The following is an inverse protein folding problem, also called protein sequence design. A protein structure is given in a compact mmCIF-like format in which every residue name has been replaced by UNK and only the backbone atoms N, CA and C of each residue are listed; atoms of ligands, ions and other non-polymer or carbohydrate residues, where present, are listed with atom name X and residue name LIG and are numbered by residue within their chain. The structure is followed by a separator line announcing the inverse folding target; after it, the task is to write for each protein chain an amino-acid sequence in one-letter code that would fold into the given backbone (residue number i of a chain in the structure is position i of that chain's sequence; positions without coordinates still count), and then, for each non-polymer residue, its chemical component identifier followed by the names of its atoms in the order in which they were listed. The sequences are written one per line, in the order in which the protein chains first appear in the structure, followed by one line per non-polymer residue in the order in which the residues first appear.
data_IF_572402369016
#
_entry.id   IF_572402369016
#
_cell.length_a   1.000
_cell.length_b   1.000
_cell.length_c   1.000
_cell.angle_alpha   90.00
_cell.angle_beta   90.00
_cell.angle_gamma   90.00
#
_symmetry.space_group_name_H-M   'P 1'
#
loop_
_entity.id
_entity.type
_entity.pdbx_description
1 polymer ?
#
# COMPACT_ATOMS: atom_id res chain seq x y z
N UNK A 1 24.31 30.41 22.62
CA UNK A 1 23.19 30.93 22.67
C UNK A 1 22.75 31.71 22.18
N UNK A 2 23.84 32.12 21.08
CA UNK A 2 22.87 33.40 19.74
C UNK A 2 22.73 32.39 18.74
N UNK A 3 23.01 31.16 18.46
CA UNK A 3 22.78 30.35 17.24
C UNK A 3 21.53 29.99 17.52
N UNK A 4 20.67 29.74 18.92
CA UNK A 4 19.61 29.07 19.34
C UNK A 4 18.72 30.61 19.27
N UNK A 5 18.97 31.51 19.32
CA UNK A 5 18.43 32.95 19.44
C UNK A 5 17.83 33.19 17.76
N UNK A 6 19.53 33.09 17.36
CA UNK A 6 19.06 33.47 15.64
C UNK A 6 18.09 32.34 14.78
N UNK A 7 17.81 31.30 15.37
CA UNK A 7 16.99 30.35 14.89
C UNK A 7 16.27 30.47 14.71
N UNK A 8 15.25 30.42 16.63
CA UNK A 8 14.15 31.15 16.86
C UNK A 8 13.39 32.54 15.87
N UNK A 9 14.89 33.28 15.92
CA UNK A 9 14.51 34.77 15.12
C UNK A 9 13.88 34.49 13.61
N UNK A 10 14.95 33.38 12.88
CA UNK A 10 14.11 33.18 11.46
C UNK A 10 13.17 32.79 11.58
N UNK A 11 12.50 31.65 12.21
CA UNK A 11 10.86 30.72 12.19
C UNK A 11 10.05 31.80 12.85
N UNK A 12 10.67 32.85 13.52
CA UNK A 12 9.46 33.91 13.83
C UNK A 12 9.13 34.56 12.81
N UNK A 13 10.12 35.04 11.85
CA UNK A 13 10.30 36.16 10.74
C UNK A 13 9.56 35.28 9.53
N UNK A 14 9.64 33.79 9.30
CA UNK A 14 8.96 32.77 8.56
C UNK A 14 7.35 32.84 9.21
N UNK A 15 6.91 32.47 9.84
CA UNK A 15 5.79 32.25 10.53
C UNK A 15 4.91 33.99 10.35
N UNK A 16 5.20 35.12 10.54
CA UNK A 16 4.88 36.08 10.18
C UNK A 16 4.75 36.51 8.49
N UNK A 17 5.44 36.13 8.09
CA UNK A 17 5.02 36.19 6.35
C UNK A 17 4.03 35.69 5.67
N UNK A 18 3.58 34.60 6.57
CA UNK A 18 2.41 33.47 6.11
C UNK A 18 1.03 34.58 6.63
N UNK A 19 1.10 35.47 7.64
CA UNK A 19 -0.26 36.01 8.14
C UNK A 19 -0.32 37.52 7.32
N UNK A 20 0.28 38.02 6.24
CA UNK A 20 0.40 39.39 6.01
C UNK A 20 -0.21 38.89 4.32
N UNK A 21 -0.76 38.28 4.03
CA UNK A 21 -1.18 37.44 2.87
C UNK A 21 -2.74 37.75 2.60
N UNK A 22 -3.11 38.17 3.91
CA UNK A 22 -4.55 38.68 3.85
C UNK A 22 -5.03 40.51 4.25
N UNK A 23 -5.22 40.69 3.62
CA UNK A 23 -5.69 42.74 3.77
C UNK A 23 -5.56 43.84 2.93
N UNK A 24 -5.84 43.81 1.84
CA UNK A 24 -6.00 44.60 0.62
C UNK A 24 -7.27 44.32 -0.60
N UNK A 25 -8.50 44.73 0.47
CA UNK A 25 -9.94 44.48 -0.47
C UNK A 25 -9.96 45.83 -1.31
N UNK A 26 -9.47 45.64 -2.76
CA UNK A 26 -9.96 46.59 -3.68
C UNK A 26 -11.17 45.79 -4.46
N UNK A 27 -12.21 46.71 -4.14
CA UNK A 27 -13.27 45.86 -5.17
C UNK A 27 -13.61 45.18 -6.37
N UNK A 28 -12.88 45.07 -6.88
CA UNK A 28 -13.46 44.91 -8.65
C UNK A 28 -12.60 43.46 -9.31
N UNK A 29 -11.12 42.87 -7.83
CA UNK A 29 -10.63 41.77 -8.97
C UNK A 29 -11.17 40.69 -8.52
N UNK A 30 -12.19 40.45 -7.79
CA UNK A 30 -12.79 38.85 -6.99
C UNK A 30 -13.34 37.98 -8.52
N UNK A 31 -13.91 38.10 -9.23
CA UNK A 31 -14.03 37.18 -10.33
C UNK A 31 -12.89 36.70 -11.29
N UNK A 32 -11.60 37.44 -11.36
CA UNK A 32 -10.78 36.76 -12.24
C UNK A 32 -9.64 35.47 -11.01
N UNK A 33 -9.50 35.67 -10.13
CA UNK A 33 -9.12 35.23 -9.23
C UNK A 33 -9.23 33.98 -8.87
N UNK A 34 -11.32 33.94 -8.46
CA UNK A 34 -12.23 32.90 -8.43
C UNK A 34 -11.76 32.07 -9.43
N UNK A 35 -11.84 32.24 -10.88
CA UNK A 35 -11.85 31.63 -12.35
C UNK A 35 -10.39 30.84 -12.35
N UNK A 36 -9.47 31.64 -12.49
CA UNK A 36 -7.92 31.24 -12.64
C UNK A 36 -7.65 29.87 -11.88
N UNK A 37 -7.96 30.40 -10.14
CA UNK A 37 -8.00 29.34 -9.02
C UNK A 37 -9.04 27.87 -8.96
N UNK A 38 -9.95 27.77 -10.05
CA UNK A 38 -11.05 27.44 -10.31
C UNK A 38 -10.46 26.25 -11.55
N UNK A 39 -9.92 26.76 -12.49
CA UNK A 39 -9.00 26.28 -13.44
C UNK A 39 -7.99 25.24 -12.77
N UNK A 40 -7.20 26.36 -11.84
CA UNK A 40 -5.89 25.51 -11.21
C UNK A 40 -6.51 24.01 -10.33
N UNK A 41 -7.70 24.38 -10.20
CA UNK A 41 -8.38 23.17 -8.98
C UNK A 41 -9.03 21.87 -9.97
N UNK A 42 -9.04 22.30 -11.08
CA UNK A 42 -9.47 21.50 -11.52
C UNK A 42 -8.32 20.48 -12.94
N UNK A 43 -7.59 21.46 -13.33
CA UNK A 43 -6.29 21.09 -13.51
C UNK A 43 -5.31 19.84 -12.59
N UNK A 44 -5.58 20.43 -11.66
CA UNK A 44 -4.63 19.62 -10.64
C UNK A 44 -5.35 18.47 -10.30
N UNK A 45 -6.42 18.39 -10.08
CA UNK A 45 -7.70 17.08 -10.15
C UNK A 45 -7.39 16.31 -11.71
N UNK A 46 -7.28 16.97 -12.78
CA UNK A 46 -6.94 16.43 -13.83
C UNK A 46 -6.08 15.44 -13.67
N UNK A 47 -4.65 16.54 -13.35
CA UNK A 47 -3.36 15.35 -13.00
C UNK A 47 -2.92 15.22 -12.22
N UNK A 48 -3.89 15.05 -10.94
CA UNK A 48 -3.86 13.65 -10.20
C UNK A 48 -4.87 12.63 -10.38
N UNK A 49 -5.76 12.54 -10.85
CA UNK A 49 -6.65 11.97 -11.73
C UNK A 49 -5.50 10.29 -12.92
N UNK A 50 -5.01 11.42 -13.51
CA UNK A 50 -4.04 10.78 -14.84
C UNK A 50 -2.92 10.31 -13.70
N UNK A 51 -2.82 10.64 -12.51
CA UNK A 51 -1.27 10.24 -11.74
C UNK A 51 -1.73 8.97 -10.93
N UNK A 52 -3.39 9.25 -10.19
CA UNK A 52 -3.86 7.61 -9.32
C UNK A 52 -4.21 6.73 -10.41
N UNK A 53 -4.75 7.14 -11.64
CA UNK A 53 -4.50 5.73 -12.91
C UNK A 53 -3.52 5.14 -13.07
N UNK A 54 -2.32 6.04 -13.21
CA UNK A 54 -1.67 5.21 -13.33
C UNK A 54 -0.31 4.54 -12.18
N UNK A 55 -0.88 4.60 -10.54
CA UNK A 55 -0.19 4.80 -9.83
C UNK A 55 -1.35 3.13 -9.43
N UNK A 56 -0.35 1.81 -9.44
CA UNK A 56 -1.03 0.57 -8.76
C UNK A 56 -2.02 0.83 -7.60
N UNK A 57 -2.92 -0.17 -7.26
CA UNK A 57 -3.45 -0.21 -6.51
C UNK A 57 -2.42 -0.42 -5.05
N UNK A 58 -2.33 0.52 -3.92
CA UNK A 58 -1.73 -0.24 -2.82
C UNK A 58 -1.48 -1.91 -2.45
N UNK A 59 -2.21 -2.33 -2.78
CA UNK A 59 -2.43 -3.94 -3.18
C UNK A 59 -1.96 -4.46 -3.48
N UNK A 60 -2.03 -3.93 -5.10
CA UNK A 60 -0.72 -4.15 -6.45
C UNK A 60 0.93 -4.36 -6.03
N UNK A 61 1.05 -2.82 -5.19
CA UNK A 61 2.29 -3.16 -5.17
C UNK A 61 3.65 -4.27 -4.44
N UNK A 62 2.85 -5.02 -3.50
CA UNK A 62 3.81 -6.28 -3.58
C UNK A 62 4.12 -6.64 -4.30
N UNK A 63 3.22 -7.12 -5.23
CA UNK A 63 2.96 -7.95 -6.45
C UNK A 63 3.93 -7.58 -7.48
N UNK A 64 4.15 -5.92 -7.60
CA UNK A 64 4.92 -5.61 -8.85
C UNK A 64 6.17 -5.36 -7.92
N UNK A 65 6.68 -5.50 -6.67
CA UNK A 65 7.78 -5.75 -5.78
C UNK A 65 8.08 -7.38 -5.81
N UNK A 66 7.11 -8.63 -5.85
CA UNK A 66 7.85 -9.43 -5.85
C UNK A 66 8.64 -9.81 -7.34
N UNK A 67 7.67 -9.54 -7.93
CA UNK A 67 8.16 -9.21 -9.85
C UNK A 67 9.97 -8.79 -10.09
N UNK A 68 9.91 -7.93 -9.24
CA UNK A 68 11.63 -7.61 -9.23
C UNK A 68 12.48 -8.54 -8.48
N UNK A 69 11.85 -9.79 -7.73
CA UNK A 69 12.96 -10.64 -7.13
C UNK A 69 13.46 -9.87 -5.55
N UNK A 70 12.91 -9.95 -5.02
CA UNK A 70 12.88 -9.28 -3.26
C UNK A 70 12.50 -10.13 -3.03
N UNK A 71 12.82 -10.55 -2.03
CA UNK A 71 13.72 -11.62 -0.89
C UNK A 71 12.21 -11.37 0.00
N UNK A 72 11.24 -11.84 0.62
CA UNK A 72 9.62 -12.07 1.44
C UNK A 72 10.36 -12.01 2.69
N UNK A 73 10.01 -10.75 3.68
CA UNK A 73 10.46 -10.43 5.07
C UNK A 73 9.33 -10.62 5.69
N UNK A 74 9.19 -11.56 6.87
CA UNK A 74 7.91 -11.71 7.46
C UNK A 74 8.03 -10.74 8.28
N UNK A 75 9.05 -10.04 8.89
CA UNK A 75 8.93 -8.54 10.39
C UNK A 75 8.75 -7.98 9.57
N UNK A 76 7.83 -7.36 8.48
CA UNK A 76 7.31 -6.42 7.96
C UNK A 76 5.99 -6.36 7.78
N UNK A 77 5.36 -7.75 8.26
CA UNK A 77 3.92 -7.94 8.74
C UNK A 77 3.46 -7.54 9.80
N UNK A 78 2.19 -6.49 9.91
CA UNK A 78 2.09 -6.23 11.58
C UNK A 78 1.60 -7.24 12.04
N UNK A 79 2.14 -7.77 13.32
CA UNK A 79 1.44 -8.81 13.90
C UNK A 79 0.22 -9.37 14.28
N UNK A 80 -0.54 -10.16 14.26
CA UNK A 80 -1.62 -10.58 14.17
C UNK A 80 -2.38 -11.00 15.97
N UNK A 81 -1.26 -11.15 16.60
CA UNK A 81 -1.28 -10.17 18.14
C UNK A 81 -2.02 -9.44 18.47
N UNK A 82 -1.28 -8.49 17.67
CA UNK A 82 -2.11 -7.11 18.22
C UNK A 82 -3.50 -6.73 17.77
N UNK A 83 -4.12 -7.60 16.86
CA UNK A 83 -5.67 -7.25 16.14
C UNK A 83 -6.36 -6.91 17.52
N UNK A 84 -6.82 -7.84 18.52
CA UNK A 84 -7.40 -7.40 20.19
C UNK A 84 -6.99 -5.43 20.18
N UNK A 85 -6.09 -5.39 20.38
CA UNK A 85 -5.39 -4.42 20.74
C UNK A 85 -5.90 -2.90 20.01
N UNK A 86 -6.24 -3.00 18.72
CA UNK A 86 -6.99 -2.15 17.47
C UNK A 86 -8.75 -2.11 18.09
N UNK A 87 -9.18 -3.11 19.10
CA UNK A 87 -10.41 -3.17 18.88
C UNK A 87 -11.37 -1.89 19.92
N UNK A 88 -9.87 -1.51 20.67
CA UNK A 88 -10.91 -0.34 21.44
C UNK A 88 -11.06 1.03 21.25
N UNK A 89 -10.50 1.38 19.63
CA UNK A 89 -11.35 2.48 18.98
C UNK A 89 -11.57 2.19 17.63
N UNK A 90 -12.75 2.72 17.25
CA UNK A 90 -13.29 2.59 15.95
C UNK A 90 -12.35 3.36 14.90
N UNK A 91 -11.81 4.54 15.22
CA UNK A 91 -10.57 4.92 14.51
C UNK A 91 -9.11 4.06 13.68
N UNK A 92 -8.98 3.22 15.23
CA UNK A 92 -7.92 2.27 15.32
C UNK A 92 -7.58 1.44 14.86
N UNK A 93 -9.40 0.31 14.69
CA UNK A 93 -9.71 -0.62 13.85
C UNK A 93 -9.62 -0.06 12.51
N UNK A 94 -10.36 0.67 12.19
CA UNK A 94 -10.37 1.44 10.66
C UNK A 94 -8.98 1.27 9.95
N UNK A 95 -8.25 1.69 10.30
CA UNK A 95 -6.54 2.14 10.28
C UNK A 95 -6.20 0.95 9.91
N UNK A 96 -6.16 0.05 11.05
CA UNK A 96 -5.31 -1.05 10.89
C UNK A 96 -6.27 -2.15 10.24
N UNK A 97 -7.63 -2.10 10.11
CA UNK A 97 -7.84 -3.12 8.57
C UNK A 97 -7.41 -2.60 7.70
N UNK A 98 -7.27 -1.92 6.96
CA UNK A 98 -6.93 -0.75 5.82
C UNK A 98 -5.10 -1.68 5.83
N UNK A 99 -4.35 -2.28 7.15
CA UNK A 99 -2.92 -2.43 7.16
C UNK A 99 -2.97 -4.01 6.93
N UNK A 100 -4.18 -4.91 7.72
CA UNK A 100 -4.16 -6.06 7.78
C UNK A 100 -4.41 -6.37 6.15
N UNK A 101 -5.10 -5.67 5.55
CA UNK A 101 -5.66 -5.83 3.72
C UNK A 101 -4.32 -5.60 3.04
N UNK A 102 -3.56 -4.49 3.62
CA UNK A 102 -2.46 -4.50 2.17
C UNK A 102 -1.12 -5.44 3.28
N UNK A 103 -0.97 -6.17 4.39
CA UNK A 103 -0.85 -7.54 4.58
C UNK A 103 -1.38 -8.79 3.53
N UNK A 104 -2.49 -8.83 3.75
CA UNK A 104 -2.61 -9.65 2.81
C UNK A 104 -1.98 -9.75 2.02
N UNK A 105 -2.53 -8.56 0.71
CA UNK A 105 -1.63 -8.35 -0.70
C UNK A 105 -0.31 -9.09 -0.55
N UNK A 106 0.59 -8.59 0.36
CA UNK A 106 1.51 -9.17 0.53
C UNK A 106 2.10 -9.96 1.06
N UNK A 107 1.46 -11.21 1.61
CA UNK A 107 1.60 -12.37 2.00
C UNK A 107 0.90 -13.00 0.69
N UNK A 108 -0.29 -12.76 -0.03
CA UNK A 108 -0.24 -13.65 -1.58
C UNK A 108 0.73 -13.44 -2.49
N UNK A 109 1.01 -12.04 -2.67
CA UNK A 109 2.53 -12.03 -3.85
C UNK A 109 3.48 -12.85 -3.51
N UNK A 110 3.38 -13.50 -2.35
CA UNK A 110 4.63 -14.74 -2.16
C UNK A 110 4.47 -15.90 -1.47
N UNK A 111 3.12 -16.03 -1.92
CA UNK A 111 2.31 -17.58 -1.98
C UNK A 111 2.18 -18.06 -0.97
N UNK A 112 1.89 -17.09 0.26
CA UNK A 112 1.67 -17.32 1.63
C UNK A 112 0.58 -17.63 2.46
N UNK A 113 -0.17 -18.66 1.37
CA UNK A 113 -1.65 -18.46 1.49
C UNK A 113 -2.11 -18.93 2.97
N UNK A 114 -1.60 -19.77 3.62
CA UNK A 114 -2.31 -20.08 5.15
C UNK A 114 -2.50 -18.59 5.87
N UNK A 115 -0.92 -18.08 5.78
CA UNK A 115 -0.93 -17.05 6.58
C UNK A 115 -2.28 -15.77 5.87
N UNK A 116 -1.91 -15.71 4.80
CA UNK A 116 -3.20 -15.23 4.36
C UNK A 116 -3.96 -15.05 4.54
N UNK A 117 -4.86 -16.46 4.92
CA UNK A 117 -6.34 -16.67 5.21
C UNK A 117 -6.13 -16.35 6.79
N UNK A 118 -5.00 -16.72 7.70
CA UNK A 118 -4.71 -16.12 9.10
C UNK A 118 -4.96 -14.84 8.94
N UNK A 119 -4.68 -14.18 7.80
CA UNK A 119 -5.03 -12.20 8.46
C UNK A 119 -6.33 -11.69 7.53
N UNK A 120 -6.75 -12.51 7.12
CA UNK A 120 -8.18 -12.21 6.52
C UNK A 120 -9.47 -12.25 8.04
N UNK A 121 -8.83 -13.27 8.83
CA UNK A 121 -9.38 -13.68 10.05
C UNK A 121 -9.00 -12.24 11.15
N UNK A 122 -8.59 -11.85 11.08
CA UNK A 122 -7.85 -10.48 11.75
C UNK A 122 -8.57 -9.38 10.69
N UNK A 123 -8.68 -8.95 9.87
CA UNK A 123 -9.67 -7.97 9.12
C UNK A 123 -11.21 -8.31 9.44
N UNK A 124 -11.40 -9.99 9.67
CA UNK A 124 -12.91 -10.08 9.80
C UNK A 124 -13.53 -9.45 11.60
N UNK A 125 -12.38 -9.83 12.44
CA UNK A 125 -12.67 -9.22 13.65
C UNK A 125 -12.51 -8.11 13.92
N UNK A 126 -11.68 -7.24 13.15
CA UNK A 126 -12.09 -5.31 13.17
C UNK A 126 -13.03 -4.86 12.59
N UNK A 127 -13.73 -5.52 11.17
CA UNK A 127 -14.70 -5.16 10.35
C UNK A 127 -16.12 -5.40 11.30
N UNK A 128 -16.16 -6.64 11.89
CA UNK A 128 -16.96 -6.96 12.62
C UNK A 128 -17.26 -5.88 13.93
N UNK A 129 -16.11 -5.54 14.27
CA UNK A 129 -16.21 -4.52 15.99
C UNK A 129 -16.61 -3.05 14.94
N UNK A 130 -15.89 -2.35 13.96
CA UNK A 130 -16.64 -1.69 12.79
C UNK A 130 -18.01 -1.45 12.96
N UNK A 131 -18.84 -2.73 13.38
CA UNK A 131 -20.15 -3.01 12.40
C UNK A 131 -19.94 -2.96 10.67
N UNK A 132 -18.80 -3.19 9.87
CA UNK A 132 -18.99 -3.53 8.65
C UNK A 132 -19.67 -4.96 8.21
N UNK A 133 -20.74 -5.21 9.19
CA UNK A 133 -21.19 -6.66 8.51
C UNK A 133 -21.27 -7.17 7.05
N UNK A 134 -21.30 -8.34 6.54
CA UNK A 134 -21.02 -8.86 5.67
C UNK A 134 -19.86 -8.64 4.69
N UNK A 135 -18.94 -7.94 4.79
CA UNK A 135 -18.08 -7.54 3.79
C UNK A 135 -16.79 -8.99 3.92
N UNK A 136 -16.40 -9.29 5.14
CA UNK A 136 -15.79 -10.40 5.31
C UNK A 136 -16.48 -11.58 5.75
N UNK A 137 -17.59 -12.40 4.93
CA UNK A 137 -18.59 -12.98 5.43
C UNK A 137 -17.95 -14.56 4.69
N UNK A 138 -18.06 -15.55 5.06
CA UNK A 138 -18.16 -16.73 5.26
C UNK A 138 -17.76 -17.33 3.65
N UNK A 139 -18.59 -16.51 2.55
CA UNK A 139 -18.48 -16.36 1.06
C UNK A 139 -17.74 -15.82 0.44
N UNK A 140 -16.78 -14.68 0.90
CA UNK A 140 -15.91 -14.26 1.01
C UNK A 140 -14.65 -14.53 1.46
N UNK A 141 -14.49 -15.68 2.41
CA UNK A 141 -13.41 -16.54 3.05
C UNK A 141 -13.17 -17.19 1.65
N UNK A 142 -14.76 -18.31 1.27
CA UNK A 142 -14.27 -19.52 1.06
C UNK A 142 -14.09 -19.24 -0.86
N UNK A 143 -14.77 -17.26 -1.00
CA UNK A 143 -13.62 -17.42 -2.43
C UNK A 143 -12.67 -17.01 -2.84
N UNK A 144 -11.91 -16.65 -1.43
CA UNK A 144 -10.60 -16.39 -1.23
C UNK A 144 -9.56 -17.54 -1.61
N UNK A 145 -9.91 -18.86 -0.35
CA UNK A 145 -9.10 -20.11 -0.24
C UNK A 145 -9.57 -20.62 -1.29
N UNK A 146 -10.76 -20.33 -2.53
CA UNK A 146 -10.42 -21.64 -3.82
C UNK A 146 -9.49 -20.30 -4.69
N UNK A 147 -9.21 -18.94 -4.17
CA UNK A 147 -8.72 -18.17 -5.92
C UNK A 147 -7.10 -17.40 -5.10
N UNK A 148 -6.87 -18.57 -3.81
CA UNK A 148 -5.50 -17.56 -3.23
C UNK A 148 -4.28 -18.19 -4.33
N UNK A 149 -4.45 -19.04 -4.38
CA UNK A 149 -3.24 -19.52 -5.73
C UNK A 149 -3.03 -18.92 -7.45
N UNK A 150 -4.31 -18.43 -7.10
CA UNK A 150 -4.49 -17.13 -8.87
C UNK A 150 -4.46 -15.70 -8.50
N UNK A 151 -2.91 -15.37 -8.55
CA UNK A 151 -2.42 -13.73 -8.34
C UNK A 151 -3.42 -13.01 -8.76
N UNK A 152 -3.71 -13.14 -10.29
CA UNK A 152 -4.66 -12.38 -11.09
C UNK A 152 -6.16 -12.13 -10.13
N UNK A 153 -6.78 -13.50 -10.05
CA UNK A 153 -7.70 -13.31 -9.23
C UNK A 153 -8.10 -13.08 -7.94
N UNK A 154 -6.67 -13.22 -7.36
CA UNK A 154 -6.75 -12.83 -5.78
C UNK A 154 -6.88 -11.22 -5.82
N UNK A 155 -6.20 -10.67 -6.72
CA UNK A 155 -5.96 -9.29 -6.69
C UNK A 155 -6.97 -8.66 -6.80
N UNK A 156 -8.17 -9.12 -8.07
CA UNK A 156 -9.37 -8.94 -8.07
C UNK A 156 -10.31 -9.38 -7.04
N UNK A 157 -9.74 -10.35 -6.52
CA UNK A 157 -10.86 -10.42 -5.17
C UNK A 157 -10.95 -9.54 -3.89
N UNK A 158 -9.73 -9.23 -3.99
CA UNK A 158 -9.25 -8.49 -2.60
C UNK A 158 -9.35 -6.82 -2.84
N UNK A 159 -9.48 -6.52 -4.16
CA UNK A 159 -9.82 -4.86 -4.46
C UNK A 159 -11.65 -5.16 -4.91
N UNK A 160 -12.24 -5.87 -4.93
CA UNK A 160 -13.44 -5.70 -4.69
C UNK A 160 -13.87 -6.03 -3.19
N UNK A 161 -13.33 -6.44 -1.91
CA UNK A 161 -13.83 -6.84 -0.92
C UNK A 161 -13.51 -4.88 -0.18
N UNK A 162 -12.50 -4.96 -0.62
CA UNK A 162 -11.64 -3.20 0.01
C UNK A 162 -13.13 -1.84 -1.27
N UNK A 163 -13.06 -2.14 -2.23
CA UNK A 163 -13.89 -1.40 -2.47
C UNK A 163 -15.55 -1.63 -1.81
N UNK A 164 -15.95 -2.78 -1.60
CA UNK A 164 -17.16 -2.76 -1.36
C UNK A 164 -17.15 -1.97 0.19
N UNK A 165 -16.20 -2.75 1.21
CA UNK A 165 -16.30 -1.91 2.42
C UNK A 165 -16.23 -0.32 2.06
N UNK A 166 -15.65 0.35 1.21
CA UNK A 166 -15.58 1.51 0.87
C UNK A 166 -16.97 2.38 0.40
N UNK A 167 -17.36 1.29 -0.28
CA UNK A 167 -18.87 1.70 -0.36
C UNK A 167 -19.61 1.68 0.19
N UNK A 168 -20.04 1.01 1.08
CA UNK A 168 -20.46 0.87 2.81
C UNK A 168 -20.30 1.38 3.21
N UNK A 169 -19.11 2.25 3.49
CA UNK A 169 -19.12 2.82 4.17
C UNK A 169 -19.41 4.75 3.98
N UNK A 170 -19.16 4.63 2.98
CA UNK A 170 -19.72 5.91 2.17
C UNK A 170 -21.40 6.10 2.25
N UNK A 171 -21.65 5.06 1.85
CA UNK A 171 -23.18 4.89 1.85
C UNK A 171 -23.91 5.51 2.90
N UNK A 172 -23.29 5.02 4.21
CA UNK A 172 -23.33 5.21 5.44
C UNK A 172 -23.05 6.63 6.54
N UNK A 173 -22.69 7.53 5.53
CA UNK A 173 -21.74 8.97 6.36
C UNK A 173 -20.69 8.56 6.62
N UNK A 174 -20.29 7.31 6.65
CA UNK A 174 -18.84 6.61 7.62
C UNK A 174 -17.76 7.20 6.79
N UNK A 175 -17.79 8.60 6.08
CA UNK A 175 -16.30 9.18 5.31
C UNK A 175 -14.96 8.50 6.08
N UNK A 176 -15.24 9.12 7.54
CA UNK A 176 -14.22 9.00 8.56
C UNK A 176 -13.54 7.77 8.37
N UNK A 177 -14.14 6.68 9.30
CA UNK A 177 -13.74 5.10 8.79
C UNK A 177 -13.65 4.86 7.17
N UNK A 178 -13.93 5.40 6.48
CA UNK A 178 -13.80 4.94 4.57
C UNK A 178 -12.06 5.36 4.60
N UNK A 179 -11.84 6.76 5.00
CA UNK A 179 -10.40 7.34 4.69
C UNK A 179 -9.39 6.64 5.35
N UNK A 180 -9.87 6.39 6.34
CA UNK A 180 -9.03 5.77 7.82
C UNK A 180 -8.13 4.08 6.83
N UNK A 181 -9.35 3.51 6.43
CA UNK A 181 -8.68 2.26 5.93
C UNK A 181 -8.07 1.95 4.52
N UNK A 182 -8.69 3.50 4.13
CA UNK A 182 -7.90 3.68 2.45
C UNK A 182 -6.39 3.72 3.45
N UNK A 183 -6.21 4.55 3.85
CA UNK A 183 -4.85 5.71 4.47
C UNK A 183 -4.29 4.56 5.06
N UNK A 184 -4.46 3.71 6.14
CA UNK A 184 -4.15 2.57 6.50
C UNK A 184 -3.21 1.58 5.25
N UNK A 185 -4.02 1.21 4.77
CA UNK A 185 -3.57 0.24 3.03
C UNK A 185 -2.42 1.02 2.27
N UNK A 186 -2.99 2.37 2.33
CA UNK A 186 -1.51 2.68 1.86
C UNK A 186 -0.71 3.09 2.11
N UNK A 187 -0.43 3.34 3.61
CA UNK A 187 1.00 3.69 4.81
C UNK A 187 1.34 2.31 4.89
N UNK A 188 0.99 1.40 4.88
CA UNK A 188 1.45 -0.03 5.01
C UNK A 188 1.79 -0.38 3.92
N UNK A 189 1.66 -0.37 2.39
CA UNK A 189 2.08 -0.44 1.18
C UNK A 189 3.20 0.29 0.94
N UNK A 190 3.40 1.30 1.30
CA UNK A 190 4.87 1.92 1.52
C UNK A 190 5.98 1.58 2.37
N UNK A 191 5.52 1.44 3.58
CA UNK A 191 5.46 0.63 4.92
C UNK A 191 6.87 -0.85 4.28
N UNK A 192 5.98 -1.71 3.74
CA UNK A 192 6.96 -3.08 3.34
C UNK A 192 7.60 -2.72 1.80
N UNK A 193 6.97 -1.11 1.07
CA UNK A 193 7.91 -0.91 -0.16
C UNK A 193 9.25 -0.69 0.22
N UNK A 194 9.24 0.06 1.55
CA UNK A 194 10.74 0.92 1.68
C UNK A 194 11.27 -0.42 2.35
N UNK A 195 10.95 -1.19 3.39
CA UNK A 195 10.87 -2.46 3.93
C UNK A 195 11.94 -3.14 2.90
N UNK A 196 11.68 -3.27 2.09
CA UNK A 196 12.17 -4.50 1.08
C UNK A 196 13.32 -3.71 -0.44
N UNK A 197 13.16 -2.13 0.21
CA UNK A 197 14.60 -1.84 -0.63
C UNK A 197 15.92 -2.63 -0.35
N UNK A 198 15.89 -2.94 1.16
CA UNK A 198 17.25 -3.52 1.00
C UNK A 198 17.54 -4.92 1.10
N UNK A 199 16.38 -5.67 0.64
CA UNK A 199 16.60 -7.32 0.06
C UNK A 199 16.45 -7.13 -1.80
N UNK A 200 16.55 -5.96 -2.06
CA UNK A 200 16.51 -5.60 -3.83
C UNK A 200 17.80 -6.27 -4.15
N UNK A 201 17.50 -7.36 -5.38
CA UNK A 201 18.88 -7.45 -6.12
C UNK A 201 19.58 -6.54 -6.61
N UNK A 202 20.82 -6.24 -6.60
CA UNK A 202 21.90 -5.56 -7.32
C UNK A 202 21.68 -5.74 -8.76
N UNK A 203 21.14 -6.64 -9.38
CA UNK A 203 21.30 -7.01 -10.85
C UNK A 203 20.10 -7.51 -11.67
N UNK A 204 19.62 -6.73 -12.22
CA UNK A 204 18.50 -7.39 -12.89
C UNK A 204 17.92 -8.48 -13.27
N UNK A 205 16.33 -9.02 -12.77
CA UNK A 205 15.68 -10.44 -12.50
C UNK A 205 16.66 -11.25 -14.13
N UNK A 206 16.17 -10.53 -15.68
CA UNK A 206 16.80 -11.05 -16.49
C UNK A 206 18.64 -11.89 -16.96
N UNK A 207 18.94 -10.72 -16.15
CA UNK A 207 20.06 -11.21 -15.86
C UNK A 207 20.83 -12.50 -14.56
N UNK A 208 19.74 -12.56 -14.11
CA UNK A 208 19.91 -14.04 -13.06
C UNK A 208 19.43 -14.86 -13.54
N UNK A 209 17.85 -14.48 -14.44
CA UNK A 209 17.65 -15.91 -15.47
C UNK A 209 18.75 -16.22 -16.37
N UNK A 210 19.43 -15.70 -16.82
CA UNK A 210 20.23 -16.04 -18.25
C UNK A 210 21.86 -16.69 -17.08
N UNK A 211 21.91 -16.20 -16.30
CA UNK A 211 22.98 -16.90 -15.26
C UNK A 211 22.67 -18.34 -14.95
N UNK A 212 21.42 -18.67 -14.28
CA UNK A 212 20.74 -19.70 -14.06
C UNK A 212 20.43 -20.41 -14.79
N UNK A 213 20.18 -20.38 -16.05
CA UNK A 213 19.89 -21.25 -17.12
C UNK A 213 21.09 -21.83 -18.07
N UNK A 214 22.14 -20.93 -18.14
CA UNK A 214 23.43 -20.91 -18.38
C UNK A 214 24.23 -21.66 -17.79
N UNK A 215 23.81 -22.06 -15.90
CA UNK A 215 24.24 -23.11 -15.27
C UNK A 215 23.93 -24.83 -15.01
N UNK A 216 22.63 -24.44 -15.88
CA UNK A 216 22.16 -25.80 -16.02
C UNK A 216 22.44 -26.51 -17.38
N UNK A 217 23.43 -25.73 -18.02
CA UNK A 217 23.23 -26.18 -19.27
C UNK A 217 24.38 -26.52 -20.19
N UNK A 218 25.57 -26.87 -18.75
CA UNK A 218 26.96 -27.44 -18.68
C UNK A 218 26.74 -28.99 -18.22
N UNK A 219 26.56 -29.72 -19.49
CA UNK A 219 26.43 -31.33 -19.07
C UNK A 219 28.40 -31.20 -18.05
N UNK A 220 28.45 -31.97 -17.20
CA UNK A 220 29.82 -32.27 -16.85
C UNK A 220 30.32 -33.07 -17.48
N UNK A 221 31.46 -32.94 -17.83
CA UNK A 221 32.52 -33.62 -19.10
C UNK A 221 32.61 -34.55 -19.48
N UNK A 222 32.75 -35.32 -20.36
CA UNK A 222 33.12 -36.56 -21.00
C UNK A 222 34.70 -36.89 -20.47
N UNK A 223 34.25 -37.83 -19.65
CA UNK A 223 35.47 -38.41 -18.95
C UNK A 223 36.62 -39.29 -20.16
N UNK A 224 37.74 -38.45 -20.26
CA UNK A 224 38.79 -39.21 -21.30
C UNK A 224 38.67 -40.20 -20.51
N UNK A 225 38.12 -41.40 -21.14
CA UNK A 225 39.27 -42.89 -20.83
C UNK A 225 40.47 -43.55 -21.43
N UNK A 226 41.75 -43.08 -21.33
CA UNK A 226 42.54 -43.49 -21.50
C UNK A 226 42.78 -45.33 -21.62
N UNK A 227 42.47 -45.54 -23.21
CA UNK A 227 42.99 -46.71 -23.69
C UNK A 227 44.62 -46.69 -23.68
N UNK A 228 45.21 -47.61 -22.70
CA UNK A 228 46.39 -48.44 -22.57
C UNK A 228 45.68 -50.00 -22.07
N UNK A 229 45.55 -50.59 -23.19
CA UNK A 229 46.48 -51.71 -23.43
C UNK A 229 46.71 -52.39 -24.76
#
# INVERSE_FOLDING_TARGET
MKLKFAIYLLTMTLLAAFVSSCGSSSSDDKDKNADEFKEAEESLKKQIEDVVYNIPSPTEIPYLLQATGAEFNQGLLNPRSKVDQYLSRNDKAALNLGVYAADIGYLSSYDKTQEAIDYLNACKTLADNLGIIGSFDLDILRRFEQNISNKDSLSHLLNAAVQKTEAYLKDDNRDKPAALIVAGSFVEGLYISTGLIKSYPKKPVARRQAESGAHAAHPRGVGTEEVRV
#
